data_IF_893500794431
#
_entry.id   IF_893500794431
#
_cell.length_a   1.000
_cell.length_b   1.000
_cell.length_c   1.000
_cell.angle_alpha   90.00
_cell.angle_beta   90.00
_cell.angle_gamma   90.00
#
_symmetry.space_group_name_H-M   'P 1'
#
loop_
_entity.id
_entity.type
_entity.pdbx_description
1 polymer ?
#
# COMPACT_ATOMS: atom_id res chain seq x y z
N UNK A 1 -40.97 42.51 9.93
CA UNK A 1 -39.57 43.12 9.89
C UNK A 1 -38.59 41.73 9.13
N UNK A 2 -38.05 42.84 8.37
CA UNK A 2 -37.48 42.01 6.82
C UNK A 2 -36.31 41.06 6.88
N UNK A 3 -36.51 40.16 6.21
CA UNK A 3 -35.57 38.99 5.86
C UNK A 3 -34.57 39.82 4.44
N UNK A 4 -33.93 40.12 4.98
CA UNK A 4 -32.63 41.38 4.13
C UNK A 4 -31.68 41.30 5.01
N UNK A 5 -30.42 41.07 4.81
CA UNK A 5 -29.34 40.96 5.50
C UNK A 5 -29.49 39.68 6.88
N UNK A 6 -28.05 38.49 5.77
CA UNK A 6 -26.89 38.73 5.08
C UNK A 6 -26.50 37.22 4.80
N UNK A 7 -27.63 36.74 3.50
CA UNK A 7 -27.24 35.36 2.69
C UNK A 7 -25.43 35.52 2.06
N UNK A 8 -24.75 36.81 2.20
CA UNK A 8 -23.58 36.78 1.37
C UNK A 8 -22.24 36.24 2.27
N UNK A 9 -22.83 36.15 3.66
CA UNK A 9 -21.50 35.39 5.00
C UNK A 9 -21.85 33.78 5.43
N UNK A 10 -22.13 32.87 3.83
CA UNK A 10 -22.20 31.97 4.11
C UNK A 10 -21.17 31.50 3.17
N UNK A 11 -20.77 32.10 2.52
CA UNK A 11 -19.46 31.49 1.15
C UNK A 11 -18.18 31.83 1.28
N UNK A 12 -17.79 31.90 2.60
CA UNK A 12 -16.55 32.45 2.77
C UNK A 12 -15.60 31.64 3.57
N UNK A 13 -16.53 30.18 4.00
CA UNK A 13 -15.89 29.35 5.51
C UNK A 13 -15.15 27.74 4.28
N UNK A 14 -16.24 27.76 3.43
CA UNK A 14 -15.70 26.89 2.14
C UNK A 14 -14.60 26.43 1.87
N UNK A 15 -13.59 27.45 1.81
CA UNK A 15 -12.70 27.27 0.93
C UNK A 15 -11.11 26.57 1.43
N UNK A 16 -11.05 26.79 3.15
CA UNK A 16 -9.50 26.11 3.64
C UNK A 16 -9.57 24.77 3.80
N UNK A 17 -10.48 24.22 3.22
CA UNK A 17 -10.71 22.68 3.48
C UNK A 17 -9.68 21.60 2.40
N UNK A 18 -9.81 22.81 1.39
CA UNK A 18 -9.03 22.28 0.10
C UNK A 18 -7.37 21.92 0.12
N UNK A 19 -7.08 22.98 0.80
CA UNK A 19 -4.94 22.63 0.86
C UNK A 19 -4.43 21.94 1.58
N UNK A 20 -5.35 20.42 2.28
CA UNK A 20 -4.55 19.48 2.80
C UNK A 20 -5.09 18.24 1.15
N UNK A 21 -5.15 18.51 0.32
CA UNK A 21 -5.64 17.54 -0.97
C UNK A 21 -4.33 17.63 -1.92
N UNK A 22 -3.52 18.62 -2.02
CA UNK A 22 -1.78 18.47 -2.35
C UNK A 22 -0.88 18.20 -1.49
N UNK A 23 -0.92 17.37 -0.48
CA UNK A 23 0.53 16.28 -0.04
C UNK A 23 0.45 15.42 -1.28
N UNK A 24 1.54 15.93 -2.32
CA UNK A 24 1.27 14.62 -3.16
C UNK A 24 2.30 13.24 -2.58
N UNK A 25 2.48 13.41 -1.27
CA UNK A 25 3.17 12.12 -0.54
C UNK A 25 1.82 10.75 -0.86
N UNK A 26 2.33 9.55 -0.66
CA UNK A 26 1.63 8.43 0.05
C UNK A 26 0.72 8.42 0.98
N UNK A 27 -0.46 8.15 1.13
CA UNK A 27 -1.18 8.23 2.55
C UNK A 27 -1.18 6.64 2.98
N UNK A 28 -1.34 6.67 4.44
CA UNK A 28 -1.34 4.90 5.11
C UNK A 28 -2.09 3.94 3.97
N UNK A 29 -3.52 4.11 3.69
CA UNK A 29 -4.03 3.23 2.65
C UNK A 29 -3.09 2.56 1.21
N UNK A 30 -2.14 4.16 0.85
CA UNK A 30 -1.89 4.20 -0.11
C UNK A 30 -0.19 3.02 -0.14
N UNK A 31 0.44 3.22 0.95
CA UNK A 31 1.64 2.79 1.28
C UNK A 31 0.93 1.18 1.52
N UNK A 32 -0.37 0.82 2.11
CA UNK A 32 -1.10 -0.84 2.28
C UNK A 32 -1.17 -1.56 0.83
N UNK A 33 -2.15 -0.69 0.41
CA UNK A 33 -2.25 -1.22 -1.05
C UNK A 33 -0.72 -1.09 -1.84
N UNK A 34 -0.25 -0.27 -2.07
CA UNK A 34 1.26 -1.03 -2.41
C UNK A 34 2.10 -2.14 -2.16
N UNK A 35 2.24 -2.48 -0.52
CA UNK A 35 2.62 -3.61 0.10
C UNK A 35 1.95 -5.16 -0.52
N UNK A 36 0.83 -4.45 -0.50
CA UNK A 36 -0.80 -5.50 -0.85
C UNK A 36 -0.22 -5.77 -1.90
N UNK A 37 0.01 -5.30 -3.32
CA UNK A 37 0.19 -5.33 -4.68
C UNK A 37 1.63 -6.29 -4.61
N UNK A 38 2.34 -5.36 -3.95
CA UNK A 38 4.26 -6.01 -3.51
C UNK A 38 4.38 -7.50 -3.17
N UNK A 39 3.42 -8.31 -2.61
CA UNK A 39 3.38 -9.55 -1.88
C UNK A 39 2.53 -10.20 -2.88
N UNK A 40 1.42 -9.69 -4.00
CA UNK A 40 0.66 -10.24 -4.43
C UNK A 40 1.75 -10.52 -5.96
N UNK A 41 2.51 -9.55 -6.05
CA UNK A 41 3.31 -9.54 -7.05
C UNK A 41 4.56 -10.97 -7.00
N UNK A 42 4.94 -11.04 -5.53
CA UNK A 42 5.77 -11.98 -5.35
C UNK A 42 5.27 -13.25 -4.91
N UNK A 43 3.51 -13.69 -4.90
CA UNK A 43 2.82 -14.46 -4.86
C UNK A 43 2.98 -15.38 -6.33
N UNK A 44 2.10 -14.19 -7.14
CA UNK A 44 2.49 -14.71 -8.30
C UNK A 44 3.78 -14.88 -8.94
N UNK A 45 5.03 -14.97 -8.93
CA UNK A 45 6.31 -15.22 -8.76
C UNK A 45 7.00 -16.56 -8.75
N UNK A 46 6.29 -17.24 -7.29
CA UNK A 46 6.54 -18.08 -6.54
C UNK A 46 5.18 -19.13 -7.70
N UNK A 47 3.93 -18.73 -8.03
CA UNK A 47 3.12 -19.56 -8.53
C UNK A 47 3.98 -19.83 -9.31
N UNK A 48 4.60 -18.73 -10.83
CA UNK A 48 5.25 -19.45 -12.02
C UNK A 48 6.14 -20.31 -11.30
N UNK A 49 6.98 -20.30 -10.44
CA UNK A 49 7.85 -21.25 -10.25
C UNK A 49 7.56 -22.64 -9.82
N UNK A 50 6.15 -22.37 -8.68
CA UNK A 50 5.30 -23.96 -9.12
C UNK A 50 4.75 -24.53 -10.30
N UNK A 51 4.06 -23.78 -10.96
CA UNK A 51 3.82 -23.99 -12.35
C UNK A 51 4.57 -24.84 -12.90
N UNK A 52 5.84 -24.06 -13.20
CA UNK A 52 7.32 -24.89 -13.91
C UNK A 52 7.48 -26.19 -13.32
N UNK A 53 7.61 -26.54 -12.16
CA UNK A 53 7.60 -27.68 -11.12
C UNK A 53 6.10 -28.70 -11.64
N UNK A 54 4.99 -28.23 -12.14
CA UNK A 54 3.81 -28.49 -12.07
C UNK A 54 3.95 -29.65 -13.47
N UNK A 55 5.02 -29.26 -14.57
CA UNK A 55 5.27 -30.28 -15.42
C UNK A 55 5.73 -31.99 -14.85
N UNK A 56 6.25 -31.33 -13.22
CA UNK A 56 6.78 -33.11 -12.86
C UNK A 56 5.91 -33.35 -11.55
N UNK A 57 4.89 -32.69 -11.13
CA UNK A 57 3.64 -33.84 -10.47
C UNK A 57 2.20 -33.34 -10.82
N UNK A 58 2.23 -32.53 -12.06
CA UNK A 58 0.55 -32.56 -12.57
C UNK A 58 -0.06 -31.12 -11.66
N UNK A 59 -0.86 -30.48 -12.69
CA UNK A 59 -1.00 -28.89 -12.26
C UNK A 59 -2.26 -29.01 -11.34
N UNK A 60 -3.24 -30.16 -10.91
CA UNK A 60 -3.74 -30.20 -9.60
C UNK A 60 -3.25 -30.22 -8.84
N UNK A 61 -1.92 -30.96 -8.53
CA UNK A 61 -1.20 -31.24 -6.99
C UNK A 61 -0.55 -29.74 -6.99
N UNK A 62 0.03 -29.21 -8.09
CA UNK A 62 0.82 -27.94 -7.90
C UNK A 62 -0.77 -27.25 -7.64
N UNK A 63 -1.27 -26.66 -7.84
CA UNK A 63 -2.67 -25.87 -7.01
C UNK A 63 -3.65 -26.27 -5.61
N UNK A 64 -3.24 -27.55 -5.72
CA UNK A 64 -3.48 -27.77 -4.65
C UNK A 64 -2.41 -27.73 -3.34
N UNK A 65 -1.12 -27.77 -3.59
CA UNK A 65 0.16 -27.06 -2.82
C UNK A 65 0.01 -25.58 -2.72
N UNK A 66 -0.23 -24.43 -4.00
CA UNK A 66 -0.03 -23.28 -3.28
C UNK A 66 -1.29 -22.61 -2.77
N UNK A 67 -2.39 -23.48 -3.10
CA UNK A 67 -3.51 -23.27 -2.07
C UNK A 67 -3.26 -23.19 -0.72
N UNK A 68 -2.14 -24.55 -0.81
CA UNK A 68 -2.13 -24.23 1.34
C UNK A 68 -0.63 -23.95 1.35
N UNK A 69 -0.23 -22.94 0.48
CA UNK A 69 0.93 -21.78 1.39
C UNK A 69 0.20 -20.79 2.12
N UNK A 70 1.01 -20.93 3.28
CA UNK A 70 0.91 -19.59 3.85
C UNK A 70 0.85 -17.56 3.58
N UNK A 71 0.41 -17.30 3.48
CA UNK A 71 0.20 -16.21 3.01
C UNK A 71 0.64 -15.45 3.45
N UNK A 72 1.44 -14.04 3.08
CA UNK A 72 1.41 -12.84 4.09
C UNK A 72 0.56 -12.04 4.44
N UNK A 73 0.01 -11.55 5.66
CA UNK A 73 -1.09 -11.06 6.21
C UNK A 73 -0.40 -9.50 6.53
N UNK A 74 -1.09 -8.08 6.07
CA UNK A 74 -0.72 -6.86 6.72
C UNK A 74 -2.31 -6.69 8.09
N UNK A 75 -1.22 -6.54 9.00
CA UNK A 75 -2.25 -6.55 10.41
C UNK A 75 -2.13 -4.59 10.32
N UNK A 76 -0.86 -4.28 10.22
CA UNK A 76 -1.13 -2.93 10.29
C UNK A 76 -0.11 -1.78 9.07
N UNK A 77 -0.62 -0.73 9.10
CA UNK A 77 0.25 -0.05 8.25
C UNK A 77 0.38 1.58 8.62
N UNK A 78 1.13 2.22 9.10
CA UNK A 78 1.32 3.47 9.57
C UNK A 78 2.40 4.20 9.10
N UNK A 79 2.08 5.06 8.41
CA UNK A 79 3.24 6.10 8.02
C UNK A 79 3.46 6.99 9.22
N UNK A 80 4.99 6.93 9.43
CA UNK A 80 5.53 7.88 10.76
C UNK A 80 6.23 9.44 9.96
N UNK A 81 6.38 9.47 8.80
CA UNK A 81 6.75 10.37 7.87
C UNK A 81 7.39 10.42 6.47
N UNK A 82 6.87 10.88 5.36
CA UNK A 82 8.05 11.03 4.01
C UNK A 82 8.80 12.39 3.80
N UNK A 83 9.61 11.63 2.87
CA UNK A 83 10.51 13.06 2.80
C UNK A 83 10.44 12.78 0.81
N UNK A 84 10.24 13.82 0.40
CA UNK A 84 10.33 13.97 -1.39
C UNK A 84 11.84 13.65 -2.08
N UNK A 85 12.12 12.65 -2.62
CA UNK A 85 12.82 12.23 -3.42
C UNK A 85 13.08 12.24 -5.05
N UNK A 86 13.25 13.32 -5.71
CA UNK A 86 12.71 13.75 -7.07
C UNK A 86 11.03 13.40 -7.41
N UNK A 87 10.89 12.36 -7.75
CA UNK A 87 9.82 11.68 -8.47
C UNK A 87 9.23 11.48 -7.37
N UNK A 88 9.85 10.73 -6.39
CA UNK A 88 9.90 9.35 -5.26
C UNK A 88 9.18 10.11 -3.98
N UNK A 89 8.47 9.19 -2.94
CA UNK A 89 9.16 9.98 -1.38
C UNK A 89 9.74 8.16 -0.90
N UNK A 90 10.53 8.86 0.30
CA UNK A 90 11.20 7.78 1.40
C UNK A 90 10.34 8.44 2.35
N UNK A 91 9.65 7.39 2.70
CA UNK A 91 8.90 7.07 3.55
C UNK A 91 9.00 6.36 4.69
N UNK A 92 9.51 6.52 6.12
CA UNK A 92 9.23 5.86 7.50
C UNK A 92 8.47 5.11 7.65
N UNK A 93 8.30 3.69 7.66
CA UNK A 93 6.50 3.07 8.01
C UNK A 93 6.73 1.74 8.97
N UNK A 94 5.95 2.49 10.19
CA UNK A 94 6.05 1.06 11.02
C UNK A 94 4.82 0.38 10.04
N UNK A 95 5.46 -0.98 10.22
CA UNK A 95 4.82 -2.01 9.22
C UNK A 95 4.38 -3.07 10.33
N UNK A 96 3.42 -4.12 10.35
CA UNK A 96 2.49 -4.68 11.41
C UNK A 96 2.17 -6.06 9.85
N UNK A 97 3.05 -7.20 10.07
CA UNK A 97 3.17 -8.48 9.07
C UNK A 97 3.06 -9.65 9.72
N UNK A 98 1.97 -10.20 9.04
CA UNK A 98 2.57 -11.64 9.23
C UNK A 98 3.34 -12.51 8.62
N UNK A 99 4.33 -13.02 8.79
CA UNK A 99 5.62 -13.76 7.05
C UNK A 99 5.18 -15.18 7.32
N UNK A 100 4.78 -15.86 6.40
CA UNK A 100 4.99 -17.05 6.35
C UNK A 100 6.19 -17.74 6.90
N UNK A 101 6.15 -18.55 7.59
CA UNK A 101 7.16 -19.39 8.60
C UNK A 101 8.26 -18.39 9.36
N UNK A 102 7.88 -17.60 9.28
CA UNK A 102 8.59 -16.63 10.69
C UNK A 102 7.80 -16.05 12.00
N UNK A 103 6.49 -15.99 11.62
CA UNK A 103 5.34 -15.42 12.39
C UNK A 103 5.52 -14.01 12.27
N UNK A 104 4.65 -13.31 12.96
CA UNK A 104 4.05 -11.70 13.21
C UNK A 104 5.49 -10.70 13.15
N UNK A 105 6.10 -9.56 12.58
CA UNK A 105 7.29 -8.87 12.70
C UNK A 105 6.64 -7.59 12.51
N UNK A 106 7.00 -6.51 13.52
CA UNK A 106 6.19 -5.37 13.53
C UNK A 106 7.74 -4.44 13.47
N UNK A 107 8.11 -3.59 12.62
CA UNK A 107 8.88 -3.15 12.87
C UNK A 107 8.75 -1.66 11.49
N UNK A 108 9.62 -0.51 11.94
CA UNK A 108 10.32 1.03 11.08
C UNK A 108 10.95 0.67 10.06
N UNK A 109 10.59 0.62 8.70
CA UNK A 109 11.38 0.55 7.43
C UNK A 109 11.28 1.68 6.80
N UNK A 110 12.16 1.96 6.00
CA UNK A 110 11.89 3.27 5.06
C UNK A 110 11.29 2.54 3.81
N UNK A 111 10.74 2.68 3.47
CA UNK A 111 9.99 2.80 1.51
C UNK A 111 10.08 3.57 0.73
N UNK A 112 10.81 3.14 -0.50
CA UNK A 112 10.56 4.00 -1.58
C UNK A 112 9.52 4.37 -2.63
N UNK A 113 8.35 4.95 -2.44
CA UNK A 113 7.44 4.86 -3.19
C UNK A 113 7.09 6.58 -4.24
N UNK A 114 6.58 6.01 -5.59
CA UNK A 114 6.26 6.21 -6.73
C UNK A 114 5.08 6.52 -7.24
N UNK A 115 4.57 7.56 -7.29
CA UNK A 115 3.13 7.44 -7.42
C UNK A 115 2.89 7.17 -9.01
N UNK A 116 2.44 6.04 -9.73
CA UNK A 116 2.41 5.36 -10.65
C UNK A 116 0.55 5.64 -11.40
N UNK A 117 0.72 5.39 -12.57
CA UNK A 117 -0.78 5.42 -13.36
C UNK A 117 -2.09 4.54 -12.34
N UNK A 118 -1.00 3.46 -12.35
CA UNK A 118 -2.31 2.50 -11.82
C UNK A 118 -2.02 2.77 -9.93
N UNK A 119 -1.38 3.62 -9.38
CA UNK A 119 -1.14 3.62 -7.88
C UNK A 119 -0.21 4.04 -7.54
N UNK A 120 0.15 3.51 -6.30
CA UNK A 120 1.32 3.55 -5.86
C UNK A 120 2.37 2.88 -5.47
N UNK A 121 3.46 2.65 -6.07
CA UNK A 121 4.33 1.33 -6.33
C UNK A 121 5.63 1.00 -5.62
N UNK A 122 5.98 -0.04 -4.88
CA UNK A 122 7.33 0.40 -3.96
C UNK A 122 8.21 0.30 -4.99
N UNK A 123 9.29 1.13 -4.86
CA UNK A 123 10.41 0.95 -5.96
C UNK A 123 11.81 0.29 -5.00
N UNK A 124 12.23 0.17 -3.57
CA UNK A 124 13.07 -0.02 -3.01
C UNK A 124 12.63 0.02 -1.14
N UNK A 125 13.13 -0.26 -0.56
CA UNK A 125 13.12 -0.05 0.94
C UNK A 125 12.92 -1.77 1.62
N UNK A 126 14.07 -2.44 1.61
CA UNK A 126 13.80 -3.80 2.50
C UNK A 126 14.94 -3.90 3.26
#
# INVERSE_FOLDING_TARGET
MNVHINVRLTLAVAACVALAACSGEPSDADIRGAMEKNFEASAAAVQKMTGAMSGAMGAQQAAALASKMPQWKINAVKKLGCKSDGKAYLCDVDSDIEVPFAGRIQRVLPMRLIKASDGWQITGGF
#
